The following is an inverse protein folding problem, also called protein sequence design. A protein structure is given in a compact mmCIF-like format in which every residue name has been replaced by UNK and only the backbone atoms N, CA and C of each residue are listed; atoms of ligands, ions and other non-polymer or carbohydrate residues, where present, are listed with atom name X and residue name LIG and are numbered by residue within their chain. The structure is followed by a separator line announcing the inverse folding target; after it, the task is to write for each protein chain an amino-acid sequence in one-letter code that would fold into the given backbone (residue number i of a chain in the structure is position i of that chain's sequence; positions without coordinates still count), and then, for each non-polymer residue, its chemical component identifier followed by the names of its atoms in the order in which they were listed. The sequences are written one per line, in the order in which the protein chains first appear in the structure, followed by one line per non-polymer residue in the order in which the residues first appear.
data_IF_672168841730
#
_entry.id   IF_672168841730
#
_cell.length_a   1.000
_cell.length_b   1.000
_cell.length_c   1.000
_cell.angle_alpha   90.00
_cell.angle_beta   90.00
_cell.angle_gamma   90.00
#
_symmetry.space_group_name_H-M   'P 1'
#
loop_
_entity.id
_entity.type
_entity.pdbx_description
1 polymer ?
#
# COMPACT_ATOMS: atom_id res chain seq x y z
N UNK A 1 1.28 43.10 26.48
CA UNK A 1 1.31 41.93 26.94
C UNK A 1 0.82 41.28 25.99
N UNK A 2 1.68 40.81 25.01
CA UNK A 2 1.26 39.79 23.64
C UNK A 2 0.97 38.28 24.25
N UNK A 3 0.24 38.26 24.20
CA UNK A 3 -0.40 36.19 24.35
C UNK A 3 0.00 35.74 23.60
N UNK A 4 1.26 34.65 23.99
CA UNK A 4 1.49 33.28 23.42
C UNK A 4 0.60 32.62 22.71
N UNK A 5 0.62 32.16 21.67
CA UNK A 5 -0.15 31.20 21.02
C UNK A 5 -0.14 29.63 21.80
N UNK A 6 -1.48 29.28 21.80
CA UNK A 6 -0.63 27.95 22.67
C UNK A 6 -0.54 26.87 21.71
N UNK A 7 0.87 26.11 21.86
CA UNK A 7 1.90 25.04 21.42
C UNK A 7 2.47 25.55 19.92
N UNK A 8 3.47 25.88 20.03
CA UNK A 8 4.43 25.98 19.36
C UNK A 8 5.23 24.42 19.45
N UNK A 9 4.55 23.48 19.90
CA UNK A 9 4.76 22.08 19.89
C UNK A 9 4.74 21.28 18.65
N UNK A 10 5.75 21.07 17.45
CA UNK A 10 5.66 20.00 16.91
C UNK A 10 4.44 18.46 17.07
N UNK A 11 3.29 18.72 15.97
CA UNK A 11 3.02 17.10 16.35
C UNK A 11 3.71 16.64 15.64
N UNK A 12 3.71 15.13 16.40
CA UNK A 12 4.46 13.82 15.68
C UNK A 12 3.30 13.49 15.09
N UNK A 13 3.77 12.76 13.89
CA UNK A 13 3.61 11.97 12.95
C UNK A 13 4.31 10.54 13.08
N UNK A 14 3.06 9.62 12.51
CA UNK A 14 3.46 8.18 12.14
C UNK A 14 3.04 7.98 10.65
N UNK A 15 3.17 7.41 9.58
CA UNK A 15 2.85 7.39 8.45
C UNK A 15 3.51 6.11 8.24
N UNK A 16 1.94 5.00 7.84
CA UNK A 16 2.14 3.36 7.30
C UNK A 16 2.25 3.35 6.27
N UNK A 17 2.65 2.19 5.73
CA UNK A 17 2.55 1.61 4.30
C UNK A 17 1.13 0.51 4.61
N UNK A 18 0.44 -0.03 3.94
CA UNK A 18 -0.43 -1.09 3.86
C UNK A 18 -0.01 -2.43 3.81
N UNK A 19 0.23 -2.76 2.67
CA UNK A 19 0.40 -4.26 2.62
C UNK A 19 1.89 -5.00 2.92
N UNK A 20 1.91 -6.00 3.84
CA UNK A 20 2.62 -6.59 5.03
C UNK A 20 3.08 -5.59 6.00
N UNK A 21 2.42 -4.68 5.99
CA UNK A 21 2.83 -3.75 6.91
C UNK A 21 1.37 -3.50 8.30
N UNK A 22 0.28 -2.88 7.57
CA UNK A 22 -1.36 -2.96 7.95
C UNK A 22 -1.97 -4.26 7.92
N UNK A 23 -1.58 -4.68 6.56
CA UNK A 23 -2.79 -5.98 6.32
C UNK A 23 -1.44 -6.64 5.89
N UNK A 24 -1.86 -8.04 5.91
CA UNK A 24 -0.32 -9.10 5.10
C UNK A 24 -0.55 -9.00 4.03
N UNK A 25 0.68 -9.21 3.60
CA UNK A 25 1.37 -9.14 2.59
C UNK A 25 0.55 -10.41 1.33
N UNK A 26 0.28 -10.36 -0.08
CA UNK A 26 -0.04 -11.37 -0.38
C UNK A 26 0.66 -12.74 -0.83
N UNK A 27 -0.21 -14.01 -0.19
CA UNK A 27 0.93 -14.38 -1.02
C UNK A 27 0.69 -14.89 -2.29
N UNK A 28 2.12 -15.49 -2.80
CA UNK A 28 2.53 -15.48 -4.16
C UNK A 28 1.71 -16.08 -5.30
N UNK A 29 1.19 -17.21 -4.55
CA UNK A 29 0.69 -18.40 -5.18
C UNK A 29 -0.69 -18.06 -5.74
N UNK A 30 -1.27 -17.34 -4.58
CA UNK A 30 -2.64 -16.99 -5.02
C UNK A 30 -3.02 -15.46 -5.67
N UNK A 31 -1.71 -14.40 -5.51
CA UNK A 31 -1.49 -13.22 -6.43
C UNK A 31 -2.01 -13.78 -7.99
N UNK A 32 -0.77 -14.90 -8.24
CA UNK A 32 -0.98 -15.39 -9.78
C UNK A 32 -1.97 -16.46 -10.18
N UNK A 33 -2.38 -16.96 -9.12
CA UNK A 33 -4.02 -17.66 -9.82
C UNK A 33 -4.57 -16.78 -9.95
N UNK A 34 -4.52 -15.82 -9.15
CA UNK A 34 -5.69 -14.70 -9.78
C UNK A 34 -5.43 -14.11 -11.37
N UNK A 35 -4.34 -14.06 -11.65
CA UNK A 35 -3.88 -13.46 -12.83
C UNK A 35 -4.42 -14.79 -13.90
N UNK A 36 -4.19 -15.82 -13.70
CA UNK A 36 -4.44 -17.31 -14.51
C UNK A 36 -5.81 -17.38 -14.61
N UNK A 37 -6.72 -17.15 -13.67
CA UNK A 37 -7.56 -17.03 -13.78
C UNK A 37 -8.46 -15.80 -14.78
N UNK A 38 -8.12 -14.69 -14.49
CA UNK A 38 -8.33 -13.88 -15.92
C UNK A 38 -8.22 -14.44 -17.19
N UNK A 39 -7.03 -15.04 -17.22
CA UNK A 39 -6.13 -15.39 -18.60
C UNK A 39 -7.11 -16.11 -19.18
N UNK A 40 -7.65 -17.44 -18.55
CA UNK A 40 -8.39 -18.20 -18.73
C UNK A 40 -10.34 -18.12 -19.19
N UNK A 41 -10.57 -17.01 -18.35
CA UNK A 41 -11.72 -16.36 -18.63
C UNK A 41 -11.81 -15.30 -19.86
N UNK A 42 -10.41 -14.87 -19.83
CA UNK A 42 -10.54 -13.84 -21.31
C UNK A 42 -9.90 -14.79 -22.71
N UNK A 43 -9.85 -15.83 -22.57
CA UNK A 43 -9.49 -17.13 -23.54
C UNK A 43 -7.93 -16.48 -23.91
N UNK A 44 -7.05 -16.22 -23.19
CA UNK A 44 -5.60 -16.11 -23.08
C UNK A 44 -4.70 -16.95 -22.58
N UNK A 45 -3.62 -17.50 -23.11
CA UNK A 45 -2.40 -18.06 -22.70
C UNK A 45 -1.74 -17.63 -21.09
N UNK A 46 -2.12 -18.14 -20.23
CA UNK A 46 -1.77 -17.31 -18.71
C UNK A 46 -0.25 -17.11 -18.73
N UNK A 47 0.47 -17.77 -19.45
CA UNK A 47 2.16 -17.12 -18.83
C UNK A 47 1.99 -15.32 -19.88
N UNK A 48 1.50 -15.72 -20.77
CA UNK A 48 1.68 -14.54 -21.64
C UNK A 48 0.78 -13.09 -21.44
N UNK A 49 -0.54 -13.79 -20.68
CA UNK A 49 -1.31 -12.66 -19.70
C UNK A 49 -0.34 -12.16 -18.75
N UNK A 50 0.11 -13.28 -17.41
CA UNK A 50 1.17 -12.27 -16.40
C UNK A 50 2.10 -11.65 -16.86
N UNK A 51 2.81 -11.74 -18.04
CA UNK A 51 3.85 -11.01 -19.17
C UNK A 51 3.43 -9.52 -19.23
N UNK A 52 1.80 -9.29 -19.55
CA UNK A 52 1.49 -8.24 -20.05
C UNK A 52 0.70 -7.69 -19.01
N UNK A 53 0.40 -8.59 -17.95
CA UNK A 53 -0.37 -7.80 -16.37
C UNK A 53 0.96 -7.40 -16.07
N UNK A 54 2.40 -7.78 -15.71
CA UNK A 54 3.56 -7.52 -15.03
C UNK A 54 4.16 -6.11 -16.00
N UNK A 55 4.42 -6.47 -16.95
CA UNK A 55 4.27 -4.65 -18.37
C UNK A 55 3.41 -3.70 -17.40
N UNK A 56 2.18 -3.49 -17.31
CA UNK A 56 1.18 -2.12 -17.01
C UNK A 56 1.19 -2.01 -15.30
N UNK A 57 1.87 -2.89 -14.39
CA UNK A 57 2.28 -2.29 -13.17
C UNK A 57 2.10 -1.00 -13.11
N UNK A 58 3.28 -0.45 -13.46
CA UNK A 58 3.65 1.38 -12.87
C UNK A 58 2.43 1.78 -13.53
N UNK A 59 1.94 1.66 -14.86
CA UNK A 59 0.43 2.14 -15.08
C UNK A 59 -0.98 2.02 -14.45
N UNK A 60 -1.05 0.74 -13.64
CA UNK A 60 -1.68 0.73 -12.38
C UNK A 60 -1.45 0.81 -11.06
N UNK A 61 -0.48 1.56 -10.99
CA UNK A 61 0.30 2.14 -9.42
C UNK A 61 0.05 3.32 -9.51
N UNK A 62 -0.18 3.86 -11.01
CA UNK A 62 0.21 5.38 -11.45
C UNK A 62 -1.16 6.44 -12.16
N UNK A 63 -2.33 5.16 -11.50
CA UNK A 63 -3.47 6.09 -11.66
C UNK A 63 -3.86 6.11 -13.29
N UNK A 64 -2.82 5.56 -14.46
CA UNK A 64 -3.30 5.57 -15.85
C UNK A 64 -4.33 5.05 -16.02
N UNK A 65 -4.73 4.02 -15.10
CA UNK A 65 -6.11 3.33 -15.35
C UNK A 65 -6.91 3.68 -14.31
N UNK A 66 -7.94 4.03 -14.31
CA UNK A 66 -8.91 4.93 -13.21
C UNK A 66 -9.62 3.20 -12.36
N UNK A 67 -9.50 2.31 -13.30
CA UNK A 67 -10.32 1.22 -12.46
C UNK A 67 -9.38 -0.24 -12.98
N UNK A 68 -9.39 -1.62 -12.58
CA UNK A 68 -9.58 -2.61 -12.72
C UNK A 68 -9.81 -3.02 -14.35
N UNK A 69 -10.83 -2.69 -14.59
CA UNK A 69 -11.75 -3.04 -16.07
C UNK A 69 -11.27 -2.17 -16.94
N UNK A 70 -10.55 -1.17 -16.80
CA UNK A 70 -9.63 -0.73 -17.85
C UNK A 70 -8.14 -1.09 -18.19
N UNK A 71 -7.46 -1.76 -16.84
CA UNK A 71 -6.32 -2.19 -17.26
C UNK A 71 -6.44 -3.06 -17.59
N UNK A 72 -7.67 -3.87 -17.30
CA UNK A 72 -8.10 -5.85 -18.41
C UNK A 72 -7.92 -5.61 -19.83
N UNK A 73 -8.85 -4.58 -19.94
CA UNK A 73 -9.06 -3.91 -21.29
C UNK A 73 -7.58 -3.68 -22.18
N UNK A 74 -7.08 -2.77 -21.84
CA UNK A 74 -5.92 -2.24 -22.27
C UNK A 74 -4.79 -3.63 -22.33
N UNK A 75 -4.48 -4.50 -21.35
CA UNK A 75 -3.99 -5.66 -21.66
C UNK A 75 -4.47 -6.60 -22.74
N UNK A 76 -6.24 -6.79 -22.73
CA UNK A 76 -6.58 -7.70 -23.95
C UNK A 76 -6.42 -6.89 -25.38
N UNK A 77 -6.61 -5.93 -25.40
CA UNK A 77 -5.91 -4.57 -26.70
C UNK A 77 -4.20 -4.93 -27.03
N UNK A 78 -3.55 -5.26 -25.98
CA UNK A 78 -2.31 -5.09 -26.23
C UNK A 78 -2.22 -6.33 -26.69
N UNK A 79 -2.43 -7.78 -26.38
CA UNK A 79 -2.52 -9.14 -26.62
C UNK A 79 -2.72 -9.10 -27.81
N UNK A 80 -3.91 -8.27 -28.80
CA UNK A 80 -4.30 -8.33 -30.04
C UNK A 80 -5.80 -9.42 -29.69
N UNK A 81 -6.39 -9.63 -28.35
CA UNK A 81 -7.32 -10.39 -28.06
C UNK A 81 -8.87 -9.33 -28.46
N UNK A 82 -10.02 -10.33 -29.03
CA UNK A 82 -10.98 -9.50 -28.84
C UNK A 82 -11.52 -8.75 -27.86
N UNK A 83 -12.28 -8.00 -28.14
CA UNK A 83 -12.74 -6.90 -26.76
C UNK A 83 -13.48 -7.58 -25.92
N UNK A 84 -13.48 -7.71 -24.56
CA UNK A 84 -14.67 -8.74 -24.02
C UNK A 84 -15.54 -8.18 -23.43
N UNK A 85 -16.45 -8.21 -23.45
CA UNK A 85 -17.81 -7.96 -23.00
C UNK A 85 -17.56 -7.64 -21.61
N UNK A 86 -18.63 -6.69 -20.84
CA UNK A 86 -18.22 -6.24 -19.41
C UNK A 86 -18.68 -7.15 -18.30
N UNK A 87 -19.61 -8.26 -19.02
CA UNK A 87 -19.91 -9.54 -18.31
C UNK A 87 -18.24 -10.33 -18.07
N UNK A 88 -17.77 -10.04 -19.09
CA UNK A 88 -16.27 -11.16 -19.08
C UNK A 88 -15.26 -10.51 -18.35
N UNK A 89 -14.98 -9.15 -18.57
CA UNK A 89 -14.13 -8.62 -17.20
C UNK A 89 -14.64 -8.92 -16.06
N UNK A 90 -15.88 -8.61 -15.46
CA UNK A 90 -16.43 -8.66 -14.02
C UNK A 90 -15.95 -10.36 -13.55
N UNK A 91 -16.44 -11.28 -14.41
CA UNK A 91 -16.33 -12.68 -14.16
C UNK A 91 -14.58 -13.01 -14.24
N UNK A 92 -13.65 -12.18 -15.09
CA UNK A 92 -11.86 -12.18 -14.97
C UNK A 92 -11.20 -11.84 -13.60
N UNK A 93 -12.29 -10.43 -13.29
CA UNK A 93 -11.35 -10.08 -11.90
C UNK A 93 -12.14 -10.61 -10.58
N UNK A 94 -13.26 -11.27 -10.63
CA UNK A 94 -13.89 -12.22 -9.97
C UNK A 94 -12.96 -12.56 -8.54
N UNK A 95 -12.07 -13.65 -8.89
CA UNK A 95 -11.20 -14.12 -8.12
C UNK A 95 -10.25 -13.11 -7.38
N UNK A 96 -9.90 -12.03 -8.09
CA UNK A 96 -8.59 -11.33 -7.48
C UNK A 96 -9.65 -10.54 -6.44
N UNK A 97 -10.84 -10.14 -6.84
CA UNK A 97 -11.52 -9.49 -5.74
C UNK A 97 -11.60 -10.51 -4.47
N UNK A 98 -11.82 -11.68 -4.32
CA UNK A 98 -12.25 -12.94 -3.36
C UNK A 98 -10.93 -12.65 -2.90
N UNK A 99 -9.61 -13.02 -3.30
CA UNK A 99 -8.54 -12.95 -3.02
C UNK A 99 -8.27 -11.42 -1.77
N UNK A 100 -8.62 -10.09 -2.14
CA UNK A 100 -8.30 -9.17 -1.67
C UNK A 100 -9.67 -9.32 -0.32
N UNK A 101 -11.22 -9.97 -0.73
CA UNK A 101 -11.75 -10.23 0.90
C UNK A 101 -11.02 -10.94 1.39
N UNK A 102 -10.53 -11.83 1.27
CA UNK A 102 -9.63 -13.13 2.24
C UNK A 102 -8.54 -12.13 2.52
N UNK A 103 -7.67 -11.66 2.37
CA UNK A 103 -6.51 -11.20 2.84
C UNK A 103 -6.37 -9.69 3.32
N UNK A 104 -7.25 -8.88 2.46
CA UNK A 104 -7.61 -7.63 3.27
C UNK A 104 -8.60 -7.01 4.50
N UNK A 105 -7.45 -7.84 5.71
CA UNK A 105 -7.48 -8.07 7.00
C UNK A 105 -6.69 -7.13 7.58
N UNK A 106 -7.05 -6.47 8.87
CA UNK A 106 -5.88 -5.90 9.80
C UNK A 106 -5.25 -6.56 10.10
N UNK A 107 -3.92 -6.62 10.50
CA UNK A 107 -2.80 -7.37 10.68
C UNK A 107 -2.98 -7.19 12.36
N UNK A 108 -2.46 -8.07 13.07
CA UNK A 108 -2.58 -8.45 14.97
C UNK A 108 -2.00 -6.91 15.03
N UNK A 109 -2.82 -6.40 16.10
CA UNK A 109 -2.32 -5.44 16.57
C UNK A 109 -2.45 -3.76 15.73
N UNK A 110 -2.08 -4.04 14.27
CA UNK A 110 -2.88 -2.77 13.60
C UNK A 110 -3.63 -1.78 14.10
N UNK A 111 -5.21 -2.20 14.19
CA UNK A 111 -5.85 -1.42 14.59
C UNK A 111 -5.69 -1.06 16.26
N UNK A 112 -5.09 -1.59 17.30
CA UNK A 112 -4.99 -1.40 18.24
C UNK A 112 -3.48 -0.57 18.40
N UNK A 113 -3.03 -0.83 17.41
CA UNK A 113 -1.84 0.73 17.01
C UNK A 113 -2.13 1.78 16.83
N UNK A 114 -2.92 2.28 15.78
CA UNK A 114 -3.60 2.86 15.19
C UNK A 114 -3.91 3.98 16.03
N UNK A 115 -5.49 3.19 16.86
CA UNK A 115 -6.26 4.04 17.98
C UNK A 115 -5.62 4.49 19.05
N UNK A 116 -4.04 4.16 19.33
CA UNK A 116 -3.60 4.27 21.02
C UNK A 116 -2.54 5.01 20.39
N UNK A 117 -1.72 5.27 19.02
CA UNK A 117 -0.50 6.76 18.83
C UNK A 117 -2.03 7.86 18.56
N UNK A 118 -3.44 7.52 17.98
CA UNK A 118 -4.11 8.63 17.97
C UNK A 118 -4.42 9.29 19.25
N UNK A 119 -4.93 8.30 20.37
CA UNK A 119 -5.23 8.65 21.97
C UNK A 119 -3.92 9.14 22.40
N UNK A 120 -2.41 9.38 21.91
CA UNK A 120 -1.88 9.66 21.79
C UNK A 120 -1.69 11.09 21.33
N UNK A 121 -2.45 11.72 20.22
CA UNK A 121 -1.94 12.85 19.67
C UNK A 121 -1.11 12.63 18.29
N UNK A 122 -0.86 11.89 17.86
CA UNK A 122 -0.18 11.46 17.05
C UNK A 122 -0.71 11.76 15.59
N UNK A 123 -0.41 12.55 14.54
CA UNK A 123 -1.35 12.10 13.40
C UNK A 123 -0.84 11.15 12.60
N UNK A 124 -1.83 10.94 11.75
CA UNK A 124 -1.67 9.61 11.24
C UNK A 124 -1.52 9.83 10.13
N UNK A 125 -0.95 8.89 8.75
CA UNK A 125 -0.86 8.71 7.82
C UNK A 125 -0.68 7.29 6.87
N UNK A 126 -1.04 7.31 5.71
CA UNK A 126 -1.03 5.92 4.89
C UNK A 126 -0.56 6.59 3.88
N UNK A 127 0.88 5.93 3.45
CA UNK A 127 1.21 5.71 1.62
C UNK A 127 1.31 4.13 1.37
N UNK A 128 0.17 3.65 0.45
CA UNK A 128 0.52 2.51 -0.52
C UNK A 128 0.37 2.34 -1.35
N UNK A 129 1.89 1.91 -2.07
CA UNK A 129 1.66 1.25 -3.64
C UNK A 129 0.28 0.55 -3.88
N UNK A 130 -0.56 0.73 -4.28
CA UNK A 130 -1.86 0.16 -4.95
C UNK A 130 -2.43 0.36 -6.63
N UNK A 131 -2.96 -0.80 -6.48
CA UNK A 131 -4.02 -0.66 -7.60
C UNK A 131 -5.43 0.41 -7.09
N UNK A 132 -5.93 0.37 -8.45
CA UNK A 132 -7.40 1.03 -8.44
C UNK A 132 -8.41 0.52 -7.65
N UNK A 133 -8.39 -0.83 -7.10
CA UNK A 133 -9.42 -1.66 -6.84
C UNK A 133 -9.08 -1.38 -4.77
N UNK A 134 -7.40 -1.16 -4.35
CA UNK A 134 -7.68 -0.85 -3.30
C UNK A 134 -8.16 0.49 -2.25
N UNK A 135 -8.57 1.82 -2.94
CA UNK A 135 -9.16 2.69 -2.12
C UNK A 135 -10.62 2.60 -1.71
N UNK A 136 -11.31 1.70 -3.30
CA UNK A 136 -12.48 1.57 -2.12
C UNK A 136 -12.69 -0.30 -0.95
N UNK A 137 -11.81 -0.44 -1.17
CA UNK A 137 -11.80 -1.83 0.21
C UNK A 137 -10.99 -0.87 1.46
N UNK A 138 -10.22 0.14 1.26
CA UNK A 138 -9.95 0.95 2.95
C UNK A 138 -11.05 1.22 3.27
N UNK A 139 -11.67 2.08 2.46
CA UNK A 139 -13.06 2.98 2.48
C UNK A 139 -14.14 1.52 3.35
N UNK A 140 -14.11 0.31 2.98
CA UNK A 140 -14.70 -0.60 3.58
C UNK A 140 -14.27 -1.48 4.91
N UNK A 141 -13.21 -1.44 5.11
CA UNK A 141 -12.23 -2.25 5.82
C UNK A 141 -12.76 -0.90 7.27
N UNK A 142 -11.89 -2.02 8.42
CA UNK A 142 -12.06 -1.67 10.07
C UNK A 142 -10.66 -0.38 10.16
N UNK A 143 -10.22 -0.01 8.95
CA UNK A 143 -9.01 1.15 8.87
C UNK A 143 -9.84 2.65 8.73
N UNK A 144 -10.91 2.70 8.33
CA UNK A 144 -11.77 3.62 7.94
C UNK A 144 -11.72 4.70 9.19
N UNK A 145 -11.45 5.98 8.88
CA UNK A 145 -11.39 6.98 10.17
C UNK A 145 -10.30 7.42 10.93
N UNK A 146 -9.37 5.91 11.10
CA UNK A 146 -8.21 5.91 11.84
C UNK A 146 -7.31 6.21 11.21
N UNK A 147 -6.93 6.91 10.32
CA UNK A 147 -5.85 7.75 9.50
C UNK A 147 -6.24 9.16 9.34
N UNK A 148 -5.55 10.05 9.32
CA UNK A 148 -5.80 11.63 9.17
C UNK A 148 -5.71 11.60 7.44
N UNK A 149 -4.92 11.18 6.78
CA UNK A 149 -4.30 11.37 5.92
C UNK A 149 -4.02 9.80 4.45
N UNK A 150 -4.88 9.87 3.59
CA UNK A 150 -4.68 8.76 2.85
C UNK A 150 -4.13 8.58 1.37
N UNK A 151 -2.94 8.42 1.49
CA UNK A 151 -2.17 8.72 0.08
C UNK A 151 -2.41 7.10 -0.89
N UNK A 152 -3.14 7.08 -1.55
CA UNK A 152 -3.28 5.99 -2.75
C UNK A 152 -2.41 5.97 -3.98
N UNK A 153 -1.49 5.35 -4.34
CA UNK A 153 -0.57 5.70 -5.45
C UNK A 153 -1.27 5.83 -6.91
N UNK A 154 -2.54 4.93 -6.81
CA UNK A 154 -2.97 4.90 -7.89
C UNK A 154 -3.89 5.76 -8.29
N UNK A 155 -4.36 6.74 -6.94
CA UNK A 155 -4.93 7.98 -7.26
C UNK A 155 -4.21 9.77 -7.37
N UNK A 156 -3.15 9.60 -6.48
CA UNK A 156 -1.87 10.68 -6.91
C UNK A 156 -1.31 10.90 -7.28
N UNK A 157 -0.95 9.59 -8.14
CA UNK A 157 0.06 9.39 -9.60
C UNK A 157 1.09 9.49 -9.06
N UNK A 158 1.73 9.23 -7.60
CA UNK A 158 3.63 8.96 -6.86
C UNK A 158 3.89 8.04 -6.18
N UNK A 159 4.76 7.25 -6.72
CA UNK A 159 5.32 6.40 -6.04
C UNK A 159 6.35 6.49 -5.20
N UNK A 160 6.59 5.37 -4.08
CA UNK A 160 7.78 5.32 -3.63
C UNK A 160 9.05 4.66 -4.40
N UNK A 161 10.20 4.80 -4.57
CA UNK A 161 10.75 5.90 -3.01
C UNK A 161 10.34 7.26 -3.51
N UNK A 162 10.02 7.57 -4.90
CA UNK A 162 10.09 8.87 -4.76
C UNK A 162 10.03 10.09 -3.59
N UNK A 163 10.90 11.05 -3.52
CA UNK A 163 10.66 11.63 -2.40
C UNK A 163 8.97 12.58 -2.00
N UNK A 164 8.38 12.70 -3.79
CA UNK A 164 7.26 13.27 -3.99
C UNK A 164 6.04 13.15 -3.26
N UNK A 165 5.97 11.78 -3.06
CA UNK A 165 5.21 10.80 -2.04
C UNK A 165 5.09 11.25 -0.67
N UNK A 166 6.50 11.02 -0.25
CA UNK A 166 6.44 11.12 1.27
C UNK A 166 5.72 12.79 1.45
N UNK A 167 6.79 13.61 0.59
CA UNK A 167 6.05 15.15 0.41
C UNK A 167 4.85 15.77 0.41
N UNK A 168 4.06 14.82 -0.21
CA UNK A 168 2.31 14.53 -0.67
C UNK A 168 1.92 14.59 1.45
N UNK A 169 2.05 13.30 1.63
CA UNK A 169 1.49 12.77 2.68
C UNK A 169 2.03 13.72 3.88
N UNK A 170 3.30 14.48 4.35
CA UNK A 170 3.88 15.40 5.13
C UNK A 170 3.15 16.77 5.27
N UNK A 171 3.09 17.17 4.00
CA UNK A 171 2.34 18.49 3.54
C UNK A 171 0.63 17.97 3.98
N UNK A 172 0.32 16.96 3.80
CA UNK A 172 -1.28 17.03 3.44
C UNK A 172 -1.72 16.69 5.09
N UNK A 173 -0.55 16.04 6.28
CA UNK A 173 -0.40 15.99 7.97
C UNK A 173 -0.36 17.46 8.57
N UNK A 174 0.63 18.50 7.60
CA UNK A 174 1.01 19.06 8.05
C UNK A 174 2.46 19.78 9.12
N UNK A 175 3.04 18.23 8.73
CA UNK A 175 4.37 17.93 9.58
C UNK A 175 5.40 17.98 8.61
N UNK A 176 6.63 18.39 9.67
CA UNK A 176 7.92 18.76 8.83
C UNK A 176 7.99 16.73 8.76
N UNK A 177 9.17 16.46 7.84
CA UNK A 177 9.78 15.11 7.88
C UNK A 177 10.53 14.70 8.77
N UNK A 178 11.32 15.75 9.76
CA UNK A 178 11.90 15.04 10.95
C UNK A 178 11.08 14.47 12.06
N UNK A 179 9.62 15.33 12.09
CA UNK A 179 8.80 15.03 13.25
C UNK A 179 7.89 13.55 12.67
N UNK A 180 8.34 12.64 11.14
CA UNK A 180 7.72 11.75 10.91
C UNK A 180 8.41 10.56 11.43
N UNK A 181 8.22 9.57 11.56
CA UNK A 181 8.01 8.15 11.60
C UNK A 181 7.77 7.66 10.63
N UNK A 182 8.32 6.77 9.78
CA UNK A 182 7.62 6.04 8.32
C UNK A 182 7.63 4.05 8.85
N UNK A 183 6.46 3.70 9.13
CA UNK A 183 6.50 2.20 9.73
C UNK A 183 6.01 1.33 8.12
N UNK A 184 6.86 0.43 7.53
CA UNK A 184 6.99 -0.35 6.48
C UNK A 184 7.52 -1.38 6.23
N UNK A 185 7.20 -2.54 5.11
CA UNK A 185 8.06 -3.94 5.26
C UNK A 185 9.06 -3.94 4.49
N UNK A 186 9.55 -2.63 3.68
CA UNK A 186 10.45 -1.92 2.82
C UNK A 186 10.09 -2.59 1.38
N UNK A 187 9.17 -3.11 1.28
CA UNK A 187 8.86 -2.99 -0.36
C UNK A 187 9.17 -1.68 -1.51
N UNK A 188 9.43 -1.30 -2.50
CA UNK A 188 9.69 -0.64 -3.17
C UNK A 188 10.69 0.13 -2.31
N UNK A 189 11.76 0.00 -1.51
CA UNK A 189 12.91 0.44 -1.08
C UNK A 189 12.00 1.91 -0.18
N UNK A 190 11.01 1.67 0.20
CA UNK A 190 10.22 2.91 1.16
C UNK A 190 11.20 3.58 1.85
N UNK A 191 11.59 2.68 2.73
CA UNK A 191 12.56 2.78 4.40
C UNK A 191 13.80 3.80 3.98
N UNK A 192 14.56 3.46 2.89
CA UNK A 192 15.44 3.67 2.27
C UNK A 192 14.97 5.53 1.88
N UNK A 193 13.79 5.12 1.12
CA UNK A 193 13.19 6.58 0.57
C UNK A 193 12.46 7.24 1.44
N UNK A 194 12.29 7.04 2.62
CA UNK A 194 11.72 7.97 3.45
C UNK A 194 12.63 8.95 4.38
N UNK A 195 13.83 7.89 5.04
CA UNK A 195 15.13 8.07 5.42
C UNK A 195 15.61 9.22 4.91
N UNK A 196 16.39 8.86 3.14
CA UNK A 196 16.93 9.91 1.87
C UNK A 196 15.47 11.11 2.61
N UNK A 197 14.52 11.43 2.24
CA UNK A 197 13.15 12.52 2.54
C UNK A 197 13.60 13.10 3.93
N UNK A 198 13.91 12.72 5.02
CA UNK A 198 14.63 12.75 6.55
C UNK A 198 13.36 12.40 7.38
N UNK A 199 12.62 11.43 7.16
CA UNK A 199 11.59 11.21 8.02
C UNK A 199 12.49 9.85 8.74
N UNK A 200 12.02 9.44 9.73
CA UNK A 200 12.90 8.37 10.91
C UNK A 200 12.08 6.96 10.55
N UNK A 201 12.74 5.91 9.50
CA UNK A 201 12.06 4.59 8.69
C UNK A 201 12.22 3.83 10.12
N UNK A 202 11.32 2.63 10.14
CA UNK A 202 11.04 1.70 11.04
C UNK A 202 10.97 0.19 10.18
N UNK A 203 11.26 -0.49 9.94
CA UNK A 203 10.97 -2.03 9.43
C UNK A 203 10.36 -3.03 10.22
N UNK A 204 8.68 -2.77 9.64
CA UNK A 204 8.22 -4.03 10.34
C UNK A 204 8.44 -5.35 9.53
N UNK A 205 8.58 -6.00 10.43
CA UNK A 205 9.18 -7.75 9.98
C UNK A 205 8.43 -8.73 10.78
N UNK A 206 7.85 -9.66 10.82
CA UNK A 206 7.34 -10.59 11.42
C UNK A 206 8.18 -11.77 11.18
N UNK A 207 9.32 -12.09 12.06
CA UNK A 207 10.27 -13.19 12.11
C UNK A 207 9.73 -14.81 11.62
N UNK A 208 8.29 -14.73 11.49
CA UNK A 208 7.63 -16.25 12.09
C UNK A 208 7.26 -16.28 10.38
N UNK A 209 6.91 -15.38 10.08
CA UNK A 209 6.82 -15.19 8.10
C UNK A 209 7.61 -15.32 6.99
N UNK A 210 7.67 -16.31 6.16
CA UNK A 210 8.44 -17.03 4.95
C UNK A 210 8.06 -15.93 3.79
N UNK A 211 8.77 -15.14 4.07
CA UNK A 211 8.74 -13.95 2.73
C UNK A 211 9.19 -14.27 1.70
N UNK A 212 9.38 -15.78 1.38
CA UNK A 212 9.69 -16.00 0.37
C UNK A 212 8.86 -16.89 -0.42
N UNK A 213 7.33 -16.54 0.56
CA UNK A 213 5.98 -17.46 -0.38
C UNK A 213 5.53 -15.80 -0.79
N UNK A 214 5.45 -14.78 -0.35
CA UNK A 214 4.93 -13.52 -0.28
C UNK A 214 5.42 -12.95 -1.75
N UNK A 215 4.25 -11.99 -2.24
CA UNK A 215 4.54 -11.39 -3.00
C UNK A 215 5.28 -10.06 -3.06
N UNK A 216 7.11 -10.02 -3.02
CA UNK A 216 8.01 -9.21 -2.77
C UNK A 216 7.87 -8.56 -4.12
N UNK A 217 7.74 -6.75 -4.06
CA UNK A 217 8.08 -6.57 -5.53
C UNK A 217 9.34 -5.47 -4.67
N UNK A 218 10.98 -5.28 -5.13
CA UNK A 218 11.78 -4.79 -4.67
C UNK A 218 11.75 -4.47 -3.48
N UNK A 219 12.35 -5.48 -2.89
CA UNK A 219 12.91 -5.47 -1.03
C UNK A 219 14.06 -5.09 -1.04
N UNK A 220 14.18 -3.94 0.15
CA UNK A 220 15.62 -3.76 0.51
C UNK A 220 16.32 -4.07 1.62
N UNK A 221 18.02 -4.00 1.48
CA UNK A 221 18.79 -4.81 2.99
C UNK A 221 18.61 -3.49 3.69
N UNK A 222 17.45 -3.44 4.72
CA UNK A 222 17.26 -2.46 5.80
C UNK A 222 18.22 -2.68 7.07
N UNK A 223 18.81 -1.74 7.29
CA UNK A 223 19.86 -1.90 8.44
C UNK A 223 19.53 -0.61 9.93
N UNK A 224 18.26 -0.21 9.64
CA UNK A 224 17.63 0.68 10.61
C UNK A 224 16.87 -0.29 11.69
N UNK A 225 16.17 0.73 12.37
CA UNK A 225 15.19 0.04 13.45
C UNK A 225 14.50 -0.59 12.69
N UNK A 226 13.64 -1.79 13.51
CA UNK A 226 12.78 -2.97 13.21
C UNK A 226 12.06 -3.36 14.16
N UNK A 227 11.00 -3.85 14.31
CA UNK A 227 10.14 -4.29 14.79
C UNK A 227 9.60 -5.74 14.67
N UNK A 228 8.94 -6.48 14.77
CA UNK A 228 8.23 -7.85 14.33
C UNK A 228 6.87 -7.58 15.10
N UNK A 229 6.04 -6.79 16.01
CA UNK A 229 4.96 -6.43 15.70
C UNK A 229 4.54 -5.10 16.15
N UNK A 230 3.29 -4.64 15.65
CA UNK A 230 3.33 -3.03 14.90
C UNK A 230 2.81 -2.65 16.62
N UNK A 231 2.83 -2.83 17.78
CA UNK A 231 2.40 -2.13 19.06
C UNK A 231 4.08 -2.02 19.92
N UNK A 232 4.60 -2.39 18.99
CA UNK A 232 6.14 -2.36 19.72
C UNK A 232 6.52 -0.77 19.42
N UNK A 233 5.85 0.06 17.99
CA UNK A 233 6.18 1.17 17.69
C UNK A 233 6.09 2.00 18.77
N UNK A 234 4.16 1.63 19.46
CA UNK A 234 4.21 2.47 20.68
C UNK A 234 4.91 2.62 21.74
N UNK A 235 6.16 2.24 21.74
CA UNK A 235 7.07 2.16 22.65
C UNK A 235 8.05 2.87 22.39
N UNK A 236 8.07 3.07 20.97
CA UNK A 236 9.36 4.18 19.71
C UNK A 236 9.06 5.52 19.80
N UNK A 237 7.71 5.80 20.52
CA UNK A 237 7.19 6.92 20.01
C UNK A 237 7.01 7.91 21.58
#
# INVERSE_FOLDING_TARGET
MTGARPSDVPVPAVIFDLYGTLVPEFPHEQFYASIDHMATVLGADPAAFRDAWNRTVIERQTGVYATMDENVLAICEAMGLPEPAAAEVTLALKRRAEMYETWFRPRVGAVETLTELRARGFRLGLISMCAPDTPPMWEASAFRGLVDVEVFSSVVGLRKPDPAIYRYASDALGVEPEDCIYCGDGAYRELTGATEFGMTAVEIRDPDVDITTLLHLEGEDWTGARIADLRELIGMV
#
